data_IF_268594673561
#
_entry.id   IF_268594673561
#
_cell.length_a   1.000
_cell.length_b   1.000
_cell.length_c   1.000
_cell.angle_alpha   90.00
_cell.angle_beta   90.00
_cell.angle_gamma   90.00
#
_symmetry.space_group_name_H-M   'P 1'
#
loop_
_entity.id
_entity.type
_entity.pdbx_description
1 polymer ?
#
# COMPACT_ATOMS: atom_id res chain seq x y z
N UNK A 1 -45.84 -35.48 3.25
CA UNK A 1 -44.61 -34.78 3.86
C UNK A 1 -43.28 -34.58 2.86
N UNK A 2 -42.98 -34.38 2.49
CA UNK A 2 -42.86 -33.24 2.06
C UNK A 2 -41.43 -32.36 2.88
N UNK A 3 -40.60 -31.82 3.02
CA UNK A 3 -39.44 -31.69 1.77
C UNK A 3 -38.00 -31.94 2.85
N UNK A 4 -37.28 -32.38 1.55
CA UNK A 4 -35.65 -32.18 1.73
C UNK A 4 -35.08 -30.77 1.89
N UNK A 5 -33.91 -30.82 2.01
CA UNK A 5 -32.82 -30.37 1.92
C UNK A 5 -32.03 -29.61 3.20
N UNK A 6 -30.76 -30.05 3.65
CA UNK A 6 -29.92 -29.36 3.99
C UNK A 6 -28.96 -28.13 3.57
N UNK A 7 -29.65 -26.80 3.93
CA UNK A 7 -28.56 -25.67 3.10
C UNK A 7 -27.46 -25.97 3.08
N UNK A 8 -26.48 -26.46 2.01
CA UNK A 8 -25.49 -26.45 1.71
C UNK A 8 -24.48 -25.31 1.30
N UNK A 9 -23.77 -24.94 1.60
CA UNK A 9 -22.59 -24.03 0.74
C UNK A 9 -22.83 -22.83 0.22
N UNK A 10 -23.09 -21.55 0.93
CA UNK A 10 -23.62 -20.11 0.45
C UNK A 10 -22.48 -19.20 0.73
N UNK A 11 -21.45 -19.63 0.66
CA UNK A 11 -20.53 -18.57 0.33
C UNK A 11 -19.72 -18.73 -0.77
N UNK A 12 -19.61 -19.14 -1.57
CA UNK A 12 -19.35 -19.61 -2.99
C UNK A 12 -20.24 -19.23 -3.95
N UNK A 13 -21.40 -19.57 -3.72
CA UNK A 13 -22.40 -18.82 -4.57
C UNK A 13 -22.52 -17.15 -4.38
N UNK A 14 -22.54 -16.69 -3.46
CA UNK A 14 -22.37 -15.39 -3.27
C UNK A 14 -21.08 -14.48 -4.29
N UNK A 15 -20.12 -15.45 -4.50
CA UNK A 15 -18.55 -15.07 -4.82
C UNK A 15 -19.01 -15.49 -6.57
N UNK A 16 -19.84 -16.23 -7.29
CA UNK A 16 -20.21 -16.64 -8.41
C UNK A 16 -20.85 -16.23 -9.33
N UNK A 17 -22.01 -15.08 -8.06
CA UNK A 17 -22.96 -14.11 -8.66
C UNK A 17 -22.79 -12.65 -8.83
N UNK A 18 -21.25 -11.97 -7.79
CA UNK A 18 -20.79 -11.17 -8.20
C UNK A 18 -19.37 -10.79 -8.88
N UNK A 19 -19.21 -11.94 -9.83
CA UNK A 19 -17.99 -11.93 -10.93
C UNK A 19 -18.09 -11.47 -11.87
N UNK A 20 -19.69 -11.52 -12.69
CA UNK A 20 -20.17 -10.95 -14.26
C UNK A 20 -20.52 -9.34 -14.02
N UNK A 21 -20.80 -8.71 -12.91
CA UNK A 21 -20.97 -7.29 -13.10
C UNK A 21 -19.94 -6.90 -12.67
N UNK A 22 -18.93 -7.01 -12.25
CA UNK A 22 -17.46 -6.34 -11.97
C UNK A 22 -16.49 -6.50 -13.28
N UNK A 23 -17.05 -7.77 -13.74
CA UNK A 23 -16.28 -7.85 -15.46
C UNK A 23 -16.79 -6.78 -16.75
N UNK A 24 -17.72 -5.98 -16.27
CA UNK A 24 -18.40 -5.00 -17.84
C UNK A 24 -18.30 -3.07 -17.44
N UNK A 25 -17.56 -2.67 -16.49
CA UNK A 25 -17.10 -1.94 -16.34
C UNK A 25 -15.86 -1.53 -16.51
N UNK A 26 -14.98 -2.18 -16.67
CA UNK A 26 -13.58 -2.12 -16.99
C UNK A 26 -12.81 -3.03 -18.17
N UNK A 27 -12.32 -2.25 -19.14
CA UNK A 27 -11.85 -2.76 -20.30
C UNK A 27 -10.58 -3.75 -20.21
N UNK A 28 -10.31 -4.69 -20.89
CA UNK A 28 -9.44 -5.81 -20.76
C UNK A 28 -7.77 -5.34 -20.58
N UNK A 29 -7.72 -3.90 -21.02
CA UNK A 29 -6.52 -3.73 -21.06
C UNK A 29 -6.37 -2.81 -19.96
N UNK A 30 -7.20 -3.11 -18.58
CA UNK A 30 -7.08 -2.57 -17.50
C UNK A 30 -6.77 -3.46 -16.75
N UNK A 31 -6.82 -4.44 -16.92
CA UNK A 31 -7.02 -5.97 -15.65
C UNK A 31 -5.12 -6.17 -15.30
N UNK A 32 -4.16 -5.54 -15.80
CA UNK A 32 -3.01 -5.47 -15.14
C UNK A 32 -2.79 -4.21 -14.18
N UNK A 33 -3.80 -3.98 -14.11
CA UNK A 33 -3.72 -2.26 -13.48
C UNK A 33 -4.32 -2.68 -11.83
N UNK A 34 -5.21 -3.48 -12.01
CA UNK A 34 -6.04 -3.91 -10.71
C UNK A 34 -5.04 -4.62 -9.88
N UNK A 35 -4.32 -5.16 -10.16
CA UNK A 35 -2.80 -5.78 -8.84
C UNK A 35 -1.64 -4.70 -8.72
N UNK A 36 -1.60 -3.38 -9.07
CA UNK A 36 -1.18 -2.23 -8.82
C UNK A 36 -1.53 -1.25 -7.90
N UNK A 37 -2.95 -1.51 -7.97
CA UNK A 37 -3.79 -0.82 -6.86
C UNK A 37 -4.42 -1.35 -5.17
N UNK A 38 -2.62 -2.56 -4.46
CA UNK A 38 -2.84 -2.70 -3.59
C UNK A 38 -2.03 -1.68 -2.83
N UNK A 39 -2.56 -0.94 -2.18
CA UNK A 39 -2.37 0.26 -1.25
C UNK A 39 -0.87 0.60 -0.50
N UNK A 40 -0.18 1.64 -1.30
CA UNK A 40 1.09 2.12 -1.03
C UNK A 40 1.71 1.97 0.07
N UNK A 41 0.44 1.94 1.49
CA UNK A 41 0.75 2.17 2.65
C UNK A 41 0.68 1.13 3.18
N UNK A 42 2.42 0.66 3.49
CA UNK A 42 2.84 -0.02 4.34
C UNK A 42 3.59 0.00 5.69
N UNK A 43 3.55 -1.23 6.70
CA UNK A 43 4.69 -1.14 8.09
C UNK A 43 6.15 -1.12 7.41
N UNK A 44 6.61 -0.45 8.65
CA UNK A 44 8.20 0.25 8.18
C UNK A 44 8.85 -1.06 7.63
N UNK A 45 8.76 -2.74 7.96
CA UNK A 45 9.27 -3.54 7.90
C UNK A 45 9.43 -4.03 6.26
N UNK A 46 8.14 -3.74 5.77
CA UNK A 46 7.59 -3.81 4.22
C UNK A 46 7.86 -2.71 3.22
N UNK A 47 7.81 -1.45 3.68
CA UNK A 47 8.15 -0.57 3.29
C UNK A 47 9.35 0.03 2.58
N UNK A 48 10.33 -0.75 3.64
CA UNK A 48 11.79 -0.94 3.62
C UNK A 48 12.44 -1.66 2.67
N UNK A 49 12.13 -3.17 2.54
CA UNK A 49 11.60 -4.06 1.70
C UNK A 49 11.96 -3.54 0.52
N UNK A 50 10.42 -2.92 0.08
CA UNK A 50 9.86 -2.41 -1.48
C UNK A 50 11.08 -1.69 -2.03
N UNK A 51 11.35 -0.24 -1.11
CA UNK A 51 12.08 0.68 -0.90
C UNK A 51 14.11 -0.25 -1.23
N UNK A 52 14.30 -0.80 -0.88
CA UNK A 52 15.55 -1.30 -0.92
C UNK A 52 16.11 -0.24 -0.31
N UNK A 53 15.96 -0.53 1.46
CA UNK A 53 16.69 0.72 2.24
C UNK A 53 16.60 -0.35 3.90
N UNK A 54 17.37 -0.03 4.88
CA UNK A 54 17.04 -0.24 5.82
C UNK A 54 15.55 0.50 6.47
N UNK A 55 14.94 -0.35 7.12
CA UNK A 55 13.90 0.33 8.31
C UNK A 55 14.81 1.49 9.11
N UNK A 56 15.88 1.48 9.70
CA UNK A 56 16.53 2.43 10.45
C UNK A 56 16.84 3.66 9.23
N UNK A 57 16.96 3.49 7.81
CA UNK A 57 16.78 4.75 6.92
C UNK A 57 15.98 5.19 6.69
N UNK A 58 14.80 4.33 6.41
CA UNK A 58 13.76 5.57 6.64
C UNK A 58 13.17 6.31 8.29
N UNK A 59 13.64 5.84 9.19
CA UNK A 59 13.62 6.59 10.57
C UNK A 59 14.60 7.98 10.46
N UNK A 60 15.78 7.52 9.93
CA UNK A 60 16.72 8.89 9.98
C UNK A 60 16.23 10.13 8.81
N UNK A 61 15.39 9.28 7.81
CA UNK A 61 15.01 10.40 6.81
C UNK A 61 13.73 10.95 6.90
N UNK A 62 12.71 10.89 8.14
CA UNK A 62 11.80 12.15 8.36
C UNK A 62 12.23 13.21 9.39
N UNK A 63 10.77 14.18 8.62
CA UNK A 63 11.18 15.29 8.83
C UNK A 63 11.49 15.79 10.40
N UNK A 64 10.71 14.90 11.41
CA UNK A 64 10.90 14.98 12.72
C UNK A 64 12.35 14.71 13.21
N UNK A 65 13.08 13.93 12.44
CA UNK A 65 14.64 14.14 12.57
C UNK A 65 15.27 14.57 11.49
N UNK A 66 15.35 15.99 11.17
CA UNK A 66 15.89 16.67 10.33
C UNK A 66 15.95 16.23 8.70
N UNK A 67 15.38 15.10 8.23
CA UNK A 67 15.31 14.00 7.24
C UNK A 67 14.10 15.34 6.61
N UNK A 68 13.48 14.66 5.12
CA UNK A 68 13.11 15.23 3.93
C UNK A 68 11.80 14.13 3.46
N UNK A 69 11.48 13.28 4.63
CA UNK A 69 10.20 12.70 4.36
C UNK A 69 9.40 13.06 5.04
N UNK A 70 7.86 13.68 5.15
CA UNK A 70 6.89 14.68 5.60
C UNK A 70 5.59 14.00 6.21
N UNK A 71 5.64 14.22 7.03
CA UNK A 71 4.40 13.55 8.20
C UNK A 71 2.68 13.61 7.13
N UNK A 72 2.00 12.90 7.18
CA UNK A 72 0.65 12.98 6.54
C UNK A 72 1.15 13.06 4.88
N UNK A 73 2.35 12.66 4.88
CA UNK A 73 2.70 12.41 2.75
C UNK A 73 3.10 11.10 2.56
N UNK A 74 4.30 11.40 3.21
CA UNK A 74 5.36 9.90 2.88
C UNK A 74 5.37 9.14 4.15
N UNK A 75 4.79 9.52 5.27
CA UNK A 75 4.24 8.35 5.87
C UNK A 75 3.14 9.18 7.41
N UNK A 76 2.53 8.42 8.00
CA UNK A 76 1.86 8.63 8.93
C UNK A 76 2.28 7.88 10.25
N UNK A 77 1.67 8.67 11.17
CA UNK A 77 1.58 7.97 12.55
C UNK A 77 0.17 7.07 13.06
N UNK A 78 0.25 6.10 13.88
CA UNK A 78 -0.54 6.04 14.46
C UNK A 78 -0.93 6.86 15.96
N UNK A 79 -2.28 6.26 15.82
CA UNK A 79 -2.85 6.80 17.48
C UNK A 79 -2.31 7.24 18.50
N UNK A 80 -1.16 6.60 19.00
CA UNK A 80 -0.32 6.69 20.08
C UNK A 80 0.79 6.80 19.85
N UNK A 81 1.73 6.92 21.13
CA UNK A 81 2.99 7.36 20.73
C UNK A 81 4.07 5.75 20.55
N UNK A 82 3.68 4.82 20.69
CA UNK A 82 4.27 3.46 20.26
C UNK A 82 3.33 2.54 18.85
N UNK A 83 2.70 3.50 18.84
CA UNK A 83 1.68 3.11 17.35
C UNK A 83 2.89 2.75 16.22
N UNK A 84 2.98 1.63 15.25
CA UNK A 84 3.76 1.34 14.48
C UNK A 84 3.60 2.97 13.10
N UNK A 85 4.69 2.92 12.47
CA UNK A 85 4.44 4.11 10.91
C UNK A 85 4.39 3.61 10.22
N UNK A 86 3.72 3.68 9.08
CA UNK A 86 2.89 3.24 8.16
C UNK A 86 3.36 3.84 7.38
N UNK A 87 4.08 3.62 5.78
CA UNK A 87 4.76 4.51 4.91
C UNK A 87 4.32 4.25 3.61
N UNK A 88 4.01 5.39 2.93
CA UNK A 88 3.56 5.48 1.37
C UNK A 88 4.88 5.38 0.92
N UNK A 89 4.87 4.21 0.36
CA UNK A 89 6.09 3.74 -0.62
C UNK A 89 6.56 4.31 -1.80
N UNK A 90 5.57 4.76 -2.77
CA UNK A 90 5.82 5.36 -3.65
C UNK A 90 5.83 6.66 -3.58
N UNK A 91 5.44 6.94 -2.49
CA UNK A 91 5.89 8.98 -2.08
C UNK A 91 7.69 9.09 -1.77
N UNK A 92 7.30 8.05 -0.46
CA UNK A 92 9.34 7.97 -0.54
C UNK A 92 10.02 7.69 -1.38
N UNK A 93 9.67 6.98 -2.75
CA UNK A 93 10.56 6.60 -3.63
C UNK A 93 11.04 7.82 -4.63
N UNK A 94 10.02 8.42 -4.19
CA UNK A 94 9.86 9.62 -5.00
C UNK A 94 10.75 10.82 -4.74
N UNK A 95 10.57 10.66 -3.36
CA UNK A 95 11.05 11.79 -2.14
C UNK A 95 12.95 11.93 -2.47
N UNK A 96 13.30 9.99 -2.36
CA UNK A 96 14.66 9.72 -2.33
C UNK A 96 15.02 9.69 -3.56
N UNK A 97 14.92 9.62 -4.65
CA UNK A 97 15.19 10.29 -6.04
C UNK A 97 15.48 11.49 -6.12
N UNK A 98 14.18 12.48 -6.05
CA UNK A 98 14.33 13.76 -5.80
C UNK A 98 15.68 14.40 -5.04
N UNK A 99 15.78 14.11 -3.62
CA UNK A 99 16.95 14.36 -2.46
C UNK A 99 18.17 13.69 -3.16
N UNK A 100 17.85 12.39 -4.08
CA UNK A 100 19.62 11.89 -4.63
C UNK A 100 20.02 13.10 -5.26
N UNK A 101 18.65 13.43 -6.84
CA UNK A 101 19.22 14.12 -7.59
C UNK A 101 19.89 15.58 -7.29
N UNK A 102 19.37 16.20 -6.13
CA UNK A 102 20.05 17.45 -5.30
C UNK A 102 20.94 17.26 -5.14
N UNK A 103 20.90 16.39 -4.26
CA UNK A 103 22.56 15.87 -3.72
C UNK A 103 23.43 16.01 -4.99
N UNK A 104 23.44 15.62 -5.73
CA UNK A 104 24.57 15.25 -7.15
C UNK A 104 24.39 16.23 -7.87
N UNK A 105 23.81 17.26 -7.87
CA UNK A 105 23.57 18.68 -8.51
C UNK A 105 24.73 19.50 -7.47
N UNK A 106 24.67 19.14 -6.20
CA UNK A 106 25.43 20.22 -4.97
C UNK A 106 26.82 19.69 -4.84
N UNK A 107 27.40 18.56 -5.07
CA UNK A 107 28.34 18.02 -4.97
C UNK A 107 29.44 18.18 -6.55
#
# INVERSE_FOLDING_TARGET
>A
MSAASKAGSDSSRQLSLLAPVLAEVVPASNRHNLFLIISEWMRTSFAALQLGVSPDTLHRRRESNGGFLEIGRDYVLGPYRNSPLVWNVQNCRDAFNQNGLRVRKEG
#
